data_IF_007319269930
#
_entry.id   IF_007319269930
#
_cell.length_a   1.000
_cell.length_b   1.000
_cell.length_c   1.000
_cell.angle_alpha   90.00
_cell.angle_beta   90.00
_cell.angle_gamma   90.00
#
_symmetry.space_group_name_H-M   'P 1'
#
loop_
_entity.id
_entity.type
_entity.pdbx_description
1 polymer ?
#
# COMPACT_ATOMS: atom_id res chain seq x y z
N UNK A 1 -17.00 -4.18 2.53
CA UNK A 1 -15.51 -3.33 2.50
C UNK A 1 -14.93 -4.74 2.22
N UNK A 2 -14.07 -4.58 0.95
CA UNK A 2 -12.86 -5.03 0.70
C UNK A 2 -11.42 -4.23 0.87
N UNK A 3 -10.85 -4.80 1.80
CA UNK A 3 -9.58 -4.11 2.19
C UNK A 3 -8.49 -4.11 1.05
N UNK A 4 -7.80 -5.31 0.67
CA UNK A 4 -7.13 -5.17 -0.35
C UNK A 4 -7.23 -6.43 -1.80
N UNK A 5 -6.77 -6.30 -2.81
CA UNK A 5 -6.92 -6.86 -4.12
C UNK A 5 -6.49 -8.24 -3.88
N UNK A 6 -6.10 -9.02 -2.60
CA UNK A 6 -6.19 -10.79 -2.73
C UNK A 6 -7.56 -11.27 -2.27
N UNK A 7 -8.38 -10.29 -1.96
CA UNK A 7 -9.14 -11.00 -1.49
C UNK A 7 -10.57 -11.57 -2.63
N UNK A 8 -11.20 -12.55 -2.06
CA UNK A 8 -12.24 -13.15 -3.22
C UNK A 8 -13.19 -12.46 -2.88
N UNK A 9 -14.05 -12.65 -4.36
CA UNK A 9 -13.70 -13.04 -5.48
C UNK A 9 -12.34 -12.08 -6.20
N UNK A 10 -12.04 -13.14 -6.96
CA UNK A 10 -10.44 -12.42 -7.46
C UNK A 10 -11.22 -12.09 -8.92
N UNK A 11 -11.10 -10.58 -9.57
CA UNK A 11 -11.56 -10.10 -10.64
C UNK A 11 -10.84 -10.91 -12.05
N UNK A 12 -11.57 -11.11 -13.23
CA UNK A 12 -11.22 -12.18 -14.41
C UNK A 12 -9.93 -11.72 -14.97
N UNK A 13 -10.05 -10.64 -15.18
CA UNK A 13 -8.58 -9.92 -15.55
C UNK A 13 -7.39 -9.90 -14.81
N UNK A 14 -7.12 -10.03 -13.16
CA UNK A 14 -5.97 -10.16 -12.16
C UNK A 14 -5.78 -11.62 -12.44
N UNK A 15 -6.72 -12.55 -13.08
CA UNK A 15 -5.57 -13.89 -13.26
C UNK A 15 -5.06 -13.53 -14.38
N UNK A 16 -5.73 -13.42 -15.59
CA UNK A 16 -5.60 -12.90 -16.69
C UNK A 16 -3.91 -12.20 -16.89
N UNK A 17 -3.92 -11.06 -15.87
CA UNK A 17 -2.54 -10.50 -15.98
C UNK A 17 -1.51 -11.70 -15.25
N UNK A 18 -1.91 -12.14 -13.98
CA UNK A 18 -1.32 -12.88 -13.73
C UNK A 18 -0.32 -14.32 -14.20
N UNK A 19 -1.29 -14.63 -15.20
CA UNK A 19 -1.01 -15.76 -15.72
C UNK A 19 0.22 -15.35 -17.46
N UNK A 20 -0.62 -14.23 -17.91
CA UNK A 20 0.43 -13.67 -18.69
C UNK A 20 1.80 -13.19 -18.55
N UNK A 21 1.87 -12.85 -17.31
CA UNK A 21 3.54 -12.28 -16.81
C UNK A 21 4.37 -13.91 -16.08
N UNK A 22 3.23 -14.66 -16.34
CA UNK A 22 3.77 -16.07 -15.76
C UNK A 22 4.39 -16.25 -17.19
N UNK A 23 3.67 -16.64 -18.30
CA UNK A 23 3.51 -17.05 -19.50
C UNK A 23 5.07 -16.54 -19.76
N UNK A 24 5.19 -14.59 -19.96
CA UNK A 24 6.14 -13.82 -20.97
C UNK A 24 7.45 -14.37 -19.79
N UNK A 25 7.65 -14.59 -18.65
CA UNK A 25 8.34 -15.16 -17.75
C UNK A 25 9.21 -16.53 -17.95
N UNK A 26 8.10 -17.45 -18.48
CA UNK A 26 8.47 -18.90 -18.74
C UNK A 26 8.71 -18.48 -20.15
N UNK A 27 8.47 -17.95 -20.90
CA UNK A 27 8.77 -18.04 -22.40
C UNK A 27 10.53 -17.21 -22.72
N UNK A 28 10.77 -16.41 -21.72
CA UNK A 28 11.95 -15.76 -21.60
C UNK A 28 13.21 -16.60 -21.46
N UNK A 29 13.09 -17.71 -20.26
CA UNK A 29 13.93 -18.18 -19.56
C UNK A 29 14.31 -19.38 -20.85
N UNK A 30 12.97 -20.25 -21.10
CA UNK A 30 13.12 -21.74 -21.61
C UNK A 30 12.93 -21.25 -23.14
N UNK A 31 12.67 -20.01 -23.81
CA UNK A 31 12.66 -20.16 -25.48
C UNK A 31 13.66 -18.87 -26.10
N UNK A 32 13.76 -17.90 -25.22
CA UNK A 32 14.72 -16.86 -25.60
C UNK A 32 16.15 -17.26 -25.68
N UNK A 33 16.31 -17.09 -23.80
CA UNK A 33 17.47 -17.54 -23.08
C UNK A 33 18.84 -18.49 -24.00
N UNK A 34 17.97 -19.47 -24.37
CA UNK A 34 18.98 -20.32 -24.55
C UNK A 34 19.47 -20.11 -26.09
N UNK A 35 18.73 -19.66 -26.54
CA UNK A 35 19.13 -19.08 -28.05
C UNK A 35 19.81 -17.68 -28.10
N UNK A 36 20.08 -17.24 -27.42
CA UNK A 36 20.38 -15.83 -27.13
C UNK A 36 21.86 -16.56 -27.40
N UNK A 37 22.84 -15.87 -28.96
CA UNK A 37 24.21 -17.14 -28.95
C UNK A 37 25.16 -16.93 -27.96
N UNK A 38 25.79 -16.25 -27.68
CA UNK A 38 27.00 -16.12 -26.75
C UNK A 38 27.26 -16.19 -25.63
N UNK A 39 27.63 -16.57 -24.70
CA UNK A 39 27.36 -17.10 -23.21
C UNK A 39 27.70 -15.98 -22.80
N UNK A 40 28.24 -14.92 -23.07
CA UNK A 40 28.16 -13.69 -22.32
C UNK A 40 27.17 -12.67 -22.62
N UNK A 41 26.37 -12.98 -24.03
CA UNK A 41 25.25 -12.48 -24.48
C UNK A 41 24.06 -12.97 -23.39
N UNK A 42 23.93 -14.41 -22.56
CA UNK A 42 23.12 -14.96 -21.86
C UNK A 42 22.98 -14.43 -20.61
N UNK A 43 24.68 -14.34 -20.32
CA UNK A 43 24.58 -13.40 -18.66
C UNK A 43 24.20 -12.10 -18.45
N UNK A 44 24.34 -11.85 -19.65
CA UNK A 44 23.63 -9.75 -19.86
C UNK A 44 22.08 -10.10 -19.65
N UNK A 45 21.54 -11.15 -20.68
CA UNK A 45 20.19 -11.04 -20.62
C UNK A 45 19.54 -11.38 -19.47
N UNK A 46 20.24 -12.60 -18.79
CA UNK A 46 19.82 -13.18 -17.71
C UNK A 46 19.77 -11.98 -15.88
N UNK A 47 21.14 -11.42 -16.34
CA UNK A 47 21.50 -9.96 -15.82
C UNK A 47 20.71 -8.53 -15.70
N UNK A 48 19.80 -9.06 -16.68
CA UNK A 48 18.72 -7.63 -16.95
C UNK A 48 17.52 -7.69 -16.74
N UNK A 49 17.03 -8.36 -17.49
CA UNK A 49 16.07 -9.15 -17.38
C UNK A 49 15.56 -9.99 -15.72
N UNK A 50 15.99 -10.79 -15.06
CA UNK A 50 15.87 -11.19 -13.84
C UNK A 50 15.57 -10.47 -12.84
N UNK A 51 16.16 -9.58 -12.28
CA UNK A 51 15.68 -8.38 -11.88
C UNK A 51 14.48 -7.42 -11.93
N UNK A 52 14.18 -6.99 -13.08
CA UNK A 52 13.20 -6.77 -13.65
C UNK A 52 11.70 -7.29 -13.48
N UNK A 53 12.17 -8.76 -14.05
CA UNK A 53 10.79 -9.07 -13.58
C UNK A 53 10.69 -9.23 -12.08
N UNK A 54 11.72 -9.57 -11.66
CA UNK A 54 11.36 -9.67 -9.69
C UNK A 54 10.71 -8.65 -9.53
N UNK A 55 11.13 -7.24 -9.73
CA UNK A 55 10.69 -5.67 -9.30
C UNK A 55 9.09 -5.70 -9.74
N UNK A 56 9.00 -6.12 -11.39
CA UNK A 56 7.81 -6.10 -11.67
C UNK A 56 7.20 -7.13 -10.49
N UNK A 57 7.02 -8.24 -10.40
CA UNK A 57 6.51 -8.69 -9.33
C UNK A 57 5.75 -8.40 -7.92
N UNK A 58 6.87 -8.35 -7.36
CA UNK A 58 7.22 -7.70 -6.17
C UNK A 58 6.47 -6.30 -6.00
N UNK A 59 6.80 -5.46 -6.59
CA UNK A 59 5.91 -4.13 -7.10
C UNK A 59 3.90 -4.46 -7.27
N UNK A 60 4.07 -5.53 -8.41
CA UNK A 60 2.13 -5.70 -8.55
C UNK A 60 1.94 -6.47 -7.17
N UNK A 61 3.00 -7.71 -6.00
CA UNK A 61 2.03 -8.25 -5.52
C UNK A 61 1.92 -6.96 -4.16
N UNK A 62 3.06 -6.08 -3.85
CA UNK A 62 2.54 -4.57 -2.81
C UNK A 62 1.53 -3.90 -3.04
N UNK A 63 1.19 -3.64 -4.21
CA UNK A 63 0.30 -2.69 -4.84
C UNK A 63 -1.33 -3.43 -4.80
N UNK A 64 -1.51 -4.71 -5.27
CA UNK A 64 -2.67 -5.51 -5.04
C UNK A 64 -2.51 -5.68 -3.32
N UNK A 65 -1.71 -5.99 -2.53
CA UNK A 65 -1.52 -6.36 -1.12
C UNK A 65 -2.05 -4.81 -0.39
N UNK A 66 -1.76 -3.66 -0.67
CA UNK A 66 -1.81 -2.34 -0.02
C UNK A 66 -3.12 -1.91 -0.04
N UNK A 67 -3.84 -1.87 1.35
CA UNK A 67 -5.00 -1.23 1.56
C UNK A 67 -5.44 0.50 1.68
N UNK A 68 -5.30 0.38 0.75
CA UNK A 68 -5.64 2.56 0.18
C UNK A 68 -7.05 3.10 0.78
N UNK A 69 -7.75 2.33 1.99
CA UNK A 69 -8.72 2.84 2.43
C UNK A 69 -8.52 3.67 3.71
N UNK A 70 -9.03 5.29 3.60
CA UNK A 70 -9.21 6.48 4.21
C UNK A 70 -8.97 6.05 5.68
N UNK A 71 -8.23 6.33 6.39
CA UNK A 71 -7.68 6.40 8.01
C UNK A 71 -8.57 7.25 8.61
N UNK A 72 -9.20 8.30 8.18
CA UNK A 72 -10.00 9.41 8.48
C UNK A 72 -11.53 9.02 9.48
N UNK A 73 -11.79 7.24 8.47
CA UNK A 73 -13.08 6.87 9.21
C UNK A 73 -12.59 6.41 10.76
N UNK A 74 -11.37 5.70 10.62
CA UNK A 74 -11.01 4.62 11.86
C UNK A 74 -11.10 6.39 13.27
N UNK A 75 -10.54 7.29 12.76
CA UNK A 75 -10.36 8.85 13.74
C UNK A 75 -11.55 9.33 14.16
N UNK A 76 -13.00 9.50 13.21
CA UNK A 76 -13.90 9.91 13.80
C UNK A 76 -14.88 8.70 14.13
N UNK A 77 -14.51 7.78 14.19
CA UNK A 77 -15.22 6.66 15.08
C UNK A 77 -14.96 6.82 16.79
N UNK A 78 -13.43 6.62 17.13
CA UNK A 78 -12.38 7.02 18.42
C UNK A 78 -13.01 8.63 18.58
N UNK A 79 -13.80 9.57 18.06
CA UNK A 79 -13.44 10.73 18.38
C UNK A 79 -15.26 10.71 19.07
N UNK A 80 -15.88 10.00 17.98
CA UNK A 80 -17.51 10.19 18.13
C UNK A 80 -17.50 8.97 19.80
N UNK A 81 -16.88 7.85 19.80
CA UNK A 81 -16.66 6.85 20.65
C UNK A 81 -16.09 7.49 22.08
N UNK A 82 -15.81 8.25 21.97
CA UNK A 82 -14.90 9.47 23.25
C UNK A 82 -15.90 10.44 23.26
N UNK A 83 -16.61 11.15 23.02
CA UNK A 83 -17.92 12.04 23.02
C UNK A 83 -18.97 11.44 23.99
N UNK A 84 -19.54 10.16 23.55
CA UNK A 84 -20.35 9.25 24.24
C UNK A 84 -19.99 8.94 25.00
N UNK A 85 -18.80 8.79 25.43
CA UNK A 85 -18.68 8.39 26.81
C UNK A 85 -18.58 9.77 28.20
N UNK A 86 -18.20 10.85 27.43
CA UNK A 86 -18.18 11.74 27.96
C UNK A 86 -19.61 12.43 28.69
N UNK A 87 -20.36 11.84 27.05
CA UNK A 87 -21.80 11.91 27.27
C UNK A 87 -22.73 11.42 28.37
N UNK A 88 -22.56 10.33 28.73
CA UNK A 88 -22.42 9.14 29.55
C UNK A 88 -22.46 8.98 30.87
N UNK A 89 -21.28 9.93 30.95
CA UNK A 89 -21.08 10.98 32.69
C UNK A 89 -21.72 11.86 32.98
N UNK A 90 -22.85 12.70 32.25
CA UNK A 90 -23.01 13.98 32.63
C UNK A 90 -25.01 13.69 33.05
N UNK A 91 -25.02 12.46 33.42
CA UNK A 91 -26.66 12.42 34.41
C UNK A 91 -25.92 11.83 35.62
N UNK A 92 -25.35 12.07 36.20
CA UNK A 92 -25.35 12.00 37.87
C UNK A 92 -24.55 13.11 38.53
N UNK A 93 -25.14 13.25 39.39
CA UNK A 93 -24.72 14.23 40.68
C UNK A 93 -24.55 15.51 40.16
N UNK A 94 -25.24 16.56 40.80
CA UNK A 94 -25.18 17.56 41.55
C UNK A 94 -23.90 17.63 42.92
N UNK A 95 -23.22 17.90 42.81
CA UNK A 95 -22.60 18.73 44.34
C UNK A 95 -21.68 19.11 44.27
N UNK A 96 -21.42 20.50 44.90
CA UNK A 96 -20.60 21.84 45.41
C UNK A 96 -19.09 22.09 45.39
N UNK A 97 -18.02 22.75 45.60
CA UNK A 97 -16.92 22.85 45.91
C UNK A 97 -15.56 22.70 45.86
N UNK A 98 -14.93 24.13 45.39
CA UNK A 98 -13.70 24.37 45.88
C UNK A 98 -12.40 23.63 45.28
N UNK A 99 -11.66 24.06 44.81
CA UNK A 99 -10.39 24.51 45.11
C UNK A 99 -9.00 23.80 44.18
N UNK A 100 -8.47 24.51 43.33
CA UNK A 100 -6.90 24.48 43.39
C UNK A 100 -6.12 23.14 42.92
N UNK A 101 -5.46 22.57 41.87
CA UNK A 101 -4.62 22.21 41.73
C UNK A 101 -4.33 20.70 41.36
N UNK A 102 -4.45 20.15 40.04
CA UNK A 102 -3.42 18.69 40.09
C UNK A 102 -2.51 19.10 38.67
N UNK A 103 -1.45 19.19 38.62
CA UNK A 103 -0.58 19.39 37.26
C UNK A 103 -0.76 17.16 37.30
N UNK A 104 0.05 17.46 35.62
CA UNK A 104 0.53 15.84 35.47
C UNK A 104 -0.47 14.70 35.21
N UNK A 105 -0.21 14.59 33.59
CA UNK A 105 -0.35 13.31 32.61
C UNK A 105 0.42 13.65 30.95
N UNK A 106 1.11 14.66 31.00
CA UNK A 106 2.00 14.54 29.89
C UNK A 106 2.51 13.82 28.89
N UNK A 107 3.05 12.70 29.82
CA UNK A 107 4.26 12.24 29.70
C UNK A 107 3.64 10.51 29.38
N UNK A 108 2.55 10.29 29.04
CA UNK A 108 1.68 8.85 29.20
C UNK A 108 1.31 8.23 28.44
N UNK A 109 1.11 9.05 26.55
CA UNK A 109 0.71 8.80 25.81
C UNK A 109 1.60 8.07 24.62
N UNK A 110 2.82 8.92 24.85
CA UNK A 110 3.93 8.60 23.76
C UNK A 110 3.99 7.09 23.43
N UNK A 111 4.39 6.51 24.10
CA UNK A 111 4.55 4.99 24.34
C UNK A 111 3.47 3.88 24.03
N UNK A 112 2.78 3.91 23.39
CA UNK A 112 1.34 2.77 23.46
C UNK A 112 0.55 2.49 21.63
N UNK A 113 1.07 3.32 21.26
CA UNK A 113 0.41 3.23 19.65
C UNK A 113 1.66 2.64 18.16
N UNK A 114 2.54 1.81 19.11
CA UNK A 114 3.07 0.39 17.98
C UNK A 114 1.72 -0.01 18.15
N UNK A 115 1.32 0.02 16.78
CA UNK A 115 0.39 -0.92 16.46
C UNK A 115 0.00 -0.90 14.37
N UNK A 116 1.43 -1.15 14.07
CA UNK A 116 1.59 -2.19 13.22
C UNK A 116 0.29 -2.58 12.06
N UNK A 117 0.41 -1.64 10.46
CA UNK A 117 -0.68 -2.43 9.53
C UNK A 117 0.69 -2.06 8.36
N UNK A 118 2.30 -2.40 8.34
CA UNK A 118 3.30 -2.55 7.42
C UNK A 118 3.01 -4.13 6.90
N UNK A 119 2.80 -4.12 5.70
CA UNK A 119 3.17 -5.91 5.76
C UNK A 119 4.52 -6.30 6.40
N UNK A 120 4.66 -7.50 7.16
CA UNK A 120 5.72 -7.70 7.59
C UNK A 120 6.42 -8.46 6.94
N UNK A 121 7.47 -8.30 6.03
CA UNK A 121 8.35 -9.10 5.31
C UNK A 121 8.60 -10.17 6.00
N UNK A 122 9.18 -11.55 5.20
CA UNK A 122 9.43 -12.91 6.18
C UNK A 122 10.32 -12.30 6.50
N UNK A 123 11.07 -12.70 7.73
CA UNK A 123 12.93 -12.67 7.89
C UNK A 123 13.45 -13.60 7.08
N UNK A 124 13.58 -13.76 5.83
CA UNK A 124 14.16 -14.98 5.32
C UNK A 124 15.26 -15.14 5.66
N UNK A 125 16.03 -16.57 6.05
CA UNK A 125 17.39 -16.63 6.26
C UNK A 125 18.20 -16.79 5.14
N UNK A 126 19.53 -15.85 5.74
CA UNK A 126 20.31 -15.17 4.82
C UNK A 126 20.93 -15.80 3.95
N UNK A 127 20.85 -17.20 3.49
CA UNK A 127 21.72 -18.19 2.49
C UNK A 127 20.49 -18.07 1.32
N UNK A 128 19.51 -17.44 0.99
CA UNK A 128 18.73 -17.24 0.11
C UNK A 128 19.12 -15.68 -0.48
N UNK A 129 19.91 -14.90 -0.14
CA UNK A 129 19.87 -13.86 -0.43
C UNK A 129 20.91 -12.82 -1.06
N UNK A 130 22.07 -13.98 -1.98
CA UNK A 130 23.06 -13.28 -2.81
C UNK A 130 22.20 -12.82 -4.03
N UNK A 131 20.82 -13.32 -4.27
CA UNK A 131 20.23 -13.08 -5.92
C UNK A 131 19.60 -12.01 -5.99
N UNK A 132 19.02 -11.54 -4.39
CA UNK A 132 17.78 -10.74 -4.49
C UNK A 132 18.32 -9.15 -3.83
N UNK A 133 20.01 -9.04 -3.83
CA UNK A 133 20.07 -7.95 -2.85
C UNK A 133 19.95 -6.38 -3.63
N UNK A 134 20.21 -6.08 -4.55
CA UNK A 134 20.02 -5.08 -5.40
C UNK A 134 19.15 -4.41 -5.22
N UNK A 135 17.77 -4.80 -5.58
CA UNK A 135 16.55 -4.71 -5.80
C UNK A 135 15.61 -4.04 -4.29
N UNK A 136 15.66 -5.52 -3.75
CA UNK A 136 15.20 -5.57 -2.21
C UNK A 136 15.56 -4.26 -1.88
N UNK A 137 16.71 -3.42 -1.78
CA UNK A 137 16.99 -2.23 -0.98
C UNK A 137 16.68 -0.98 -1.74
N UNK A 138 16.76 -1.07 -3.01
CA UNK A 138 16.07 0.29 -4.54
C UNK A 138 14.97 0.48 -4.02
N UNK A 139 14.36 -0.57 -4.31
CA UNK A 139 12.60 -0.46 -3.88
C UNK A 139 12.27 -0.23 -2.23
N UNK A 140 12.76 -0.38 -1.36
CA UNK A 140 12.63 0.01 -0.06
C UNK A 140 12.97 1.71 -0.08
N UNK A 141 14.55 1.92 -0.98
CA UNK A 141 14.83 3.66 -0.61
C UNK A 141 14.03 4.12 -1.30
N UNK A 142 13.45 3.75 -2.72
CA UNK A 142 12.41 4.94 -3.38
C UNK A 142 10.91 4.84 -3.07
N UNK A 143 10.29 4.08 -2.87
CA UNK A 143 9.14 3.96 -1.84
C UNK A 143 9.12 4.86 -0.54
N UNK A 144 10.17 4.58 0.11
CA UNK A 144 10.47 5.52 1.46
C UNK A 144 10.43 6.53 1.27
N UNK A 145 11.10 7.78 0.13
CA UNK A 145 11.86 8.85 0.26
C UNK A 145 10.68 9.66 0.42
N UNK A 146 8.96 9.48 0.57
CA UNK A 146 8.53 10.95 0.66
C UNK A 146 7.73 10.91 1.89
N UNK A 147 7.69 9.98 2.18
CA UNK A 147 7.12 9.75 3.86
C UNK A 147 7.54 10.93 5.13
N UNK A 148 8.57 11.40 4.58
CA UNK A 148 9.08 12.69 6.02
C UNK A 148 8.53 14.41 5.31
N UNK A 149 8.03 14.37 4.20
CA UNK A 149 7.69 16.21 3.47
C UNK A 149 6.32 16.05 3.92
N UNK A 150 4.92 14.58 3.77
CA UNK A 150 3.65 15.06 4.04
C UNK A 150 3.03 14.95 5.08
N UNK A 151 3.77 14.64 6.24
CA UNK A 151 3.48 14.63 7.65
C UNK A 151 2.81 16.52 7.74
N UNK A 152 3.50 16.99 7.79
CA UNK A 152 3.34 18.42 8.26
C UNK A 152 2.43 19.71 7.22
N UNK A 153 1.90 18.93 6.41
CA UNK A 153 0.28 18.91 5.77
C UNK A 153 -1.04 18.42 6.29
N UNK A 154 -0.59 17.84 7.47
CA UNK A 154 -1.67 17.39 8.19
C UNK A 154 -2.73 17.91 9.40
N UNK A 155 -2.23 19.57 9.04
CA UNK A 155 -2.74 20.04 10.61
C UNK A 155 -3.65 21.27 9.86
N UNK A 156 -4.28 21.30 8.43
CA UNK A 156 -5.43 22.39 7.67
C UNK A 156 -6.40 22.17 6.92
N UNK A 157 -6.38 20.77 6.46
CA UNK A 157 -7.27 20.50 5.81
C UNK A 157 -8.76 19.91 6.23
N UNK A 158 -9.15 20.36 5.62
CA UNK A 158 -10.93 19.90 6.15
C UNK A 158 -11.64 18.69 6.36
N UNK A 159 -12.48 18.17 6.84
CA UNK A 159 -12.94 16.75 6.84
C UNK A 159 -14.34 16.93 6.33
N UNK A 160 -14.56 15.54 5.28
CA UNK A 160 -15.78 15.58 4.47
C UNK A 160 -16.80 14.33 4.77
N UNK A 161 -18.10 14.79 4.58
CA UNK A 161 -18.96 13.54 5.29
C UNK A 161 -19.12 12.49 4.00
N UNK A 162 -18.94 11.25 4.15
CA UNK A 162 -19.42 10.65 3.28
C UNK A 162 -20.35 9.78 3.46
N UNK A 163 -21.96 10.03 2.79
CA UNK A 163 -23.13 9.59 2.90
C UNK A 163 -23.06 8.06 3.04
N UNK A 164 -22.32 7.26 1.84
CA UNK A 164 -22.85 5.86 2.20
C UNK A 164 -22.28 5.24 3.11
N UNK A 165 -20.93 6.01 3.57
CA UNK A 165 -19.89 4.87 5.09
C UNK A 165 -20.42 5.87 6.10
N UNK A 166 -21.72 7.04 6.36
CA UNK A 166 -22.39 7.96 7.19
C UNK A 166 -20.91 7.96 8.02
N UNK A 167 -19.68 8.37 7.25
CA UNK A 167 -18.41 8.21 7.69
C UNK A 167 -17.68 9.73 8.22
N UNK A 168 -16.99 10.58 8.75
CA UNK A 168 -16.34 11.64 8.49
C UNK A 168 -15.33 11.52 7.95
N UNK A 169 -14.45 11.97 6.71
CA UNK A 169 -13.18 11.06 5.68
C UNK A 169 -12.63 12.77 5.52
N UNK A 170 -11.15 12.31 5.02
CA UNK A 170 -10.14 13.44 4.82
C UNK A 170 -11.02 14.13 3.51
N UNK A 171 -10.88 15.32 2.99
CA UNK A 171 -11.02 16.27 1.57
C UNK A 171 -10.73 15.42 0.48
N UNK A 172 -9.41 14.72 0.33
CA UNK A 172 -9.19 14.28 -1.11
C UNK A 172 -9.55 12.78 -0.89
N UNK A 173 -10.59 12.27 -0.34
CA UNK A 173 -11.27 10.96 -0.13
C UNK A 173 -12.28 10.99 -1.16
N UNK A 174 -12.54 9.61 -1.44
CA UNK A 174 -13.91 9.47 -2.46
C UNK A 174 -13.96 8.01 -2.28
N UNK A 175 -15.07 7.57 -2.35
CA UNK A 175 -15.85 5.99 -1.86
C UNK A 175 -15.68 5.43 -3.31
N UNK A 176 -15.10 4.38 -3.43
CA UNK A 176 -15.23 3.36 -4.36
C UNK A 176 -16.65 2.25 -3.83
N UNK A 177 -17.28 2.71 -5.05
CA UNK A 177 -18.95 1.74 -4.37
C UNK A 177 -18.40 -0.09 -4.92
N UNK A 178 -17.59 -0.06 -5.69
CA UNK A 178 -16.90 -1.60 -6.02
C UNK A 178 -16.29 -2.30 -4.83
N UNK A 179 -15.07 -1.36 -3.99
CA UNK A 179 -14.22 -2.03 -2.85
C UNK A 179 -15.13 -1.57 -1.95
N UNK A 180 -16.32 -1.11 -1.16
CA UNK A 180 -17.17 -0.57 -0.66
C UNK A 180 -16.76 -0.12 0.20
N UNK A 181 -15.30 1.07 0.22
CA UNK A 181 -14.80 1.89 0.79
C UNK A 181 -14.24 3.20 0.40
N UNK A 182 -13.98 4.07 1.56
CA UNK A 182 -13.43 5.67 0.99
C UNK A 182 -12.18 5.41 0.81
N UNK A 183 -11.41 6.05 0.06
CA UNK A 183 -9.90 5.69 -0.11
C UNK A 183 -9.41 7.56 -0.20
N UNK A 184 -8.74 7.56 0.49
CA UNK A 184 -7.38 8.21 0.64
C UNK A 184 -6.65 9.35 -0.70
N UNK A 185 -6.76 10.07 -1.24
CA UNK A 185 -6.32 10.42 -2.86
C UNK A 185 -7.10 9.07 -3.92
N UNK A 186 -7.99 9.58 -3.29
CA UNK A 186 -8.80 8.40 -4.77
C UNK A 186 -8.04 8.30 -6.01
N UNK A 187 -7.99 7.74 -6.88
CA UNK A 187 -7.17 7.90 -8.69
C UNK A 187 -8.20 7.31 -9.03
N UNK A 188 -8.25 5.76 -9.02
CA UNK A 188 -9.41 4.78 -9.37
C UNK A 188 -9.07 3.50 -8.95
N UNK A 189 -10.38 2.57 -9.58
CA UNK A 189 -10.54 1.32 -8.95
C UNK A 189 -9.55 0.07 -10.16
N UNK A 190 -8.76 -0.50 -9.72
CA UNK A 190 -7.84 -1.10 -10.67
C UNK A 190 -8.36 -2.34 -10.93
N UNK A 191 -9.22 -2.91 -12.07
CA UNK A 191 -9.52 -4.32 -12.14
C UNK A 191 -8.25 -5.28 -11.88
N UNK A 192 -6.99 -5.11 -12.29
CA UNK A 192 -5.49 -5.68 -12.85
C UNK A 192 -5.09 -6.08 -11.72
N UNK A 193 -5.66 -5.09 -10.52
CA UNK A 193 -5.00 -5.22 -8.89
C UNK A 193 -6.05 -5.88 -8.06
N UNK A 194 -7.64 -6.04 -8.26
CA UNK A 194 -8.63 -6.28 -7.72
C UNK A 194 -8.31 -5.51 -7.09
N UNK A 195 -7.91 -3.55 -6.95
CA UNK A 195 -8.37 -3.18 -5.62
C UNK A 195 -7.94 -1.34 -6.25
N UNK A 196 -7.83 -0.75 -5.40
CA UNK A 196 -8.00 0.87 -5.75
C UNK A 196 -6.77 1.11 -5.29
N UNK A 197 -6.43 2.24 -6.84
CA UNK A 197 -5.15 3.06 -6.57
C UNK A 197 -5.55 4.52 -5.83
N UNK A 198 -4.96 4.72 -5.01
CA UNK A 198 -4.98 5.70 -3.85
C UNK A 198 -3.74 6.42 -3.34
N UNK A 199 -3.61 7.57 -3.09
CA UNK A 199 -2.31 8.18 -2.38
C UNK A 199 -1.26 6.98 -1.71
N UNK A 200 -1.56 6.02 -1.01
CA UNK A 200 -0.88 4.75 -0.54
C UNK A 200 -0.38 4.05 -1.39
N UNK A 201 -0.60 3.86 -2.45
CA UNK A 201 -0.29 2.81 -3.81
C UNK A 201 0.30 3.85 -4.77
N UNK A 202 0.04 4.55 -5.14
CA UNK A 202 0.26 5.61 -6.44
C UNK A 202 1.60 5.38 -6.99
N UNK A 203 2.54 6.22 -6.42
CA UNK A 203 3.56 5.60 -6.38
C UNK A 203 4.45 4.08 -6.79
N UNK A 204 4.47 3.34 -5.79
CA UNK A 204 4.24 1.74 -6.20
C UNK A 204 3.58 1.14 -7.49
N UNK A 205 2.26 1.86 -7.96
CA UNK A 205 1.97 1.55 -8.79
C UNK A 205 2.33 2.39 -10.20
N UNK A 206 2.67 3.47 -9.94
CA UNK A 206 3.30 4.03 -11.31
C UNK A 206 4.54 3.76 -11.48
N UNK A 207 5.47 3.19 -10.61
CA UNK A 207 6.81 2.63 -10.68
C UNK A 207 6.59 0.92 -11.44
N UNK A 208 5.53 0.51 -10.65
CA UNK A 208 4.98 -0.92 -11.76
C UNK A 208 4.71 -0.39 -13.16
N UNK A 209 4.13 0.04 -13.60
CA UNK A 209 3.28 0.52 -14.73
C UNK A 209 5.05 1.08 -15.73
N UNK A 210 5.73 1.84 -15.07
CA UNK A 210 7.25 2.14 -15.76
C UNK A 210 7.99 0.69 -16.12
N UNK A 211 8.10 0.02 -14.85
CA UNK A 211 8.58 -1.36 -14.93
C UNK A 211 8.32 -2.04 -15.41
N UNK A 212 6.86 -2.46 -15.71
CA UNK A 212 6.53 -3.31 -16.43
C UNK A 212 6.56 -3.02 -18.29
N UNK A 213 6.84 -1.37 -18.47
CA UNK A 213 7.16 -0.85 -20.05
C UNK A 213 8.10 -1.63 -20.45
N UNK A 214 9.64 -1.19 -19.71
CA UNK A 214 10.61 -1.43 -19.42
C UNK A 214 11.14 -3.12 -19.39
N UNK A 215 10.37 -3.79 -18.94
CA UNK A 215 10.41 -5.27 -19.08
C UNK A 215 9.79 -5.85 -20.33
N UNK A 216 8.99 -5.28 -20.93
CA UNK A 216 8.85 -5.79 -22.01
C UNK A 216 9.71 -5.28 -23.09
N UNK A 217 9.90 -4.07 -22.89
CA UNK A 217 11.12 -3.37 -23.95
C UNK A 217 12.33 -4.38 -24.04
N UNK A 218 12.85 -4.56 -23.11
CA UNK A 218 13.44 -5.31 -22.70
C UNK A 218 13.41 -6.81 -23.14
N UNK A 219 12.76 -7.13 -23.07
CA UNK A 219 12.38 -8.65 -23.73
C UNK A 219 12.31 -8.62 -25.09
N UNK A 220 11.72 -7.23 -25.73
CA UNK A 220 11.66 -7.72 -27.00
C UNK A 220 12.86 -7.26 -28.02
N UNK A 221 13.85 -6.41 -27.67
CA UNK A 221 15.36 -6.11 -27.61
C UNK A 221 16.15 -7.45 -27.99
N UNK A 222 15.73 -8.10 -26.82
CA UNK A 222 16.31 -9.65 -26.90
C UNK A 222 15.72 -10.70 -27.89
N UNK A 223 14.66 -10.46 -28.30
CA UNK A 223 13.85 -11.69 -29.32
C UNK A 223 14.36 -11.19 -30.28
#
# INVERSE_FOLDING_TARGET
MRKHGWQLPYHPLQVVAIAVFAALGFAFYVFFLPFVGSQTSQYVAMGLYTPLITCVVTLYIWCAATNPGDPGICKSAKLHSRMDKDGRQSHSHMDSDHGLNAADNSEKLSSMLERKDSPSWPRCSQLLCLVCLPFSCLCKRCLRSDDRHSEENMSEEGMFFCSLCEAEVLKNSKHCRVCDKCVDGFDHHCRWLNNCVGKRNYKGFFILMTSAVLLVSVGLSMS
#
